data_IF_663983178338
#
_entry.id   IF_663983178338
#
_cell.length_a   1.000
_cell.length_b   1.000
_cell.length_c   1.000
_cell.angle_alpha   90.00
_cell.angle_beta   90.00
_cell.angle_gamma   90.00
#
_symmetry.space_group_name_H-M   'P 1'
#
loop_
_entity.id
_entity.type
_entity.pdbx_description
1 polymer ?
#
# COMPACT_ATOMS: atom_id res chain seq x y z
N UNK A 1 18.32 5.33 7.07
CA UNK A 1 17.73 6.39 6.41
C UNK A 1 17.55 6.22 5.39
N UNK A 2 18.58 6.14 4.18
CA UNK A 2 18.66 6.50 2.78
C UNK A 2 17.86 5.39 2.20
N UNK A 3 18.35 4.32 2.37
CA UNK A 3 17.64 3.15 2.06
C UNK A 3 16.36 2.81 1.90
N UNK A 4 15.89 3.11 3.53
CA UNK A 4 14.21 3.02 3.65
C UNK A 4 13.49 4.23 3.04
N UNK A 5 13.54 5.44 2.91
CA UNK A 5 13.29 6.41 2.13
C UNK A 5 13.14 5.96 0.65
N UNK A 6 14.53 5.41 -0.12
CA UNK A 6 14.71 4.88 -1.31
C UNK A 6 13.19 4.13 -1.69
N UNK A 7 13.23 3.06 -0.91
CA UNK A 7 12.16 2.39 -0.82
C UNK A 7 10.74 2.43 -0.40
N UNK A 8 10.49 3.62 0.07
CA UNK A 8 9.28 4.23 -0.03
C UNK A 8 8.60 5.31 -1.48
N UNK A 9 10.01 5.56 -1.73
CA UNK A 9 9.83 6.30 -3.24
C UNK A 9 9.74 5.28 -4.56
N UNK A 10 9.92 4.08 -4.30
CA UNK A 10 9.75 3.31 -5.30
C UNK A 10 8.57 2.72 -5.61
N UNK A 11 7.16 3.04 -5.05
CA UNK A 11 5.56 2.95 -4.70
C UNK A 11 5.20 3.87 -5.99
N UNK A 12 5.92 5.06 -6.18
CA UNK A 12 5.06 6.22 -6.75
C UNK A 12 5.66 5.96 -8.38
N UNK A 13 6.28 4.96 -8.85
CA UNK A 13 6.64 4.57 -9.92
C UNK A 13 5.10 4.18 -10.52
N UNK A 14 4.85 3.21 -9.77
CA UNK A 14 3.65 2.49 -10.21
C UNK A 14 2.35 3.02 -10.00
N UNK A 15 2.04 4.43 -9.02
CA UNK A 15 1.50 5.39 -8.86
C UNK A 15 1.30 6.10 -10.02
N UNK A 16 1.88 5.98 -11.26
CA UNK A 16 1.31 6.76 -12.56
C UNK A 16 0.24 6.10 -13.46
N UNK A 17 -0.08 5.04 -12.76
CA UNK A 17 -1.47 4.27 -13.46
C UNK A 17 -2.80 5.07 -13.14
N UNK A 18 -3.52 5.73 -13.92
CA UNK A 18 -4.73 6.17 -14.01
C UNK A 18 -5.93 5.79 -13.62
N UNK A 19 -5.82 4.23 -13.73
CA UNK A 19 -7.08 3.21 -13.40
C UNK A 19 -7.31 2.85 -11.53
N UNK A 20 -8.37 3.43 -11.44
CA UNK A 20 -8.94 3.15 -10.17
C UNK A 20 -8.81 1.68 -9.99
N UNK A 21 -8.21 1.06 -8.98
CA UNK A 21 -8.41 -0.29 -8.22
C UNK A 21 -9.73 -0.56 -7.34
N UNK A 22 -10.02 -1.79 -7.64
CA UNK A 22 -11.33 -1.93 -6.80
C UNK A 22 -11.76 -2.12 -5.44
N UNK A 23 -12.17 -1.27 -5.18
CA UNK A 23 -12.72 -0.88 -3.37
C UNK A 23 -12.94 -2.01 -3.14
N UNK A 24 -12.44 -2.58 -1.81
CA UNK A 24 -12.45 -3.46 -1.11
C UNK A 24 -13.60 -4.24 -0.56
N UNK A 25 -13.99 -4.95 -0.22
CA UNK A 25 -15.61 -5.69 0.44
C UNK A 25 -15.10 -5.51 1.86
N UNK A 26 -15.91 -5.31 2.96
CA UNK A 26 -15.58 -5.52 4.38
C UNK A 26 -15.23 -6.80 4.60
N UNK A 27 -13.86 -6.96 5.00
CA UNK A 27 -13.65 -8.49 5.64
C UNK A 27 -13.04 -9.18 4.37
N UNK A 28 -12.85 -8.55 3.02
CA UNK A 28 -11.98 -9.05 2.39
C UNK A 28 -10.13 -9.05 2.31
N UNK A 29 -9.59 -9.94 1.88
CA UNK A 29 -8.24 -10.38 2.89
C UNK A 29 -7.22 -9.90 1.18
N UNK A 30 -5.95 -9.77 1.57
CA UNK A 30 -4.98 -10.61 0.32
C UNK A 30 -4.09 -10.67 1.33
N UNK A 31 -3.72 -12.28 0.48
CA UNK A 31 -2.35 -12.84 1.40
C UNK A 31 -1.13 -12.90 0.13
N UNK A 32 -0.16 -12.80 0.98
CA UNK A 32 1.06 -13.44 -0.30
C UNK A 32 2.16 -14.25 1.23
N UNK A 33 2.37 -15.31 1.35
CA UNK A 33 3.25 -16.25 1.58
C UNK A 33 4.63 -16.10 1.26
N UNK A 34 5.62 -16.24 1.84
CA UNK A 34 6.75 -16.80 1.67
C UNK A 34 7.44 -15.85 0.33
N UNK A 35 7.10 -15.33 -0.43
CA UNK A 35 7.52 -14.23 -1.30
C UNK A 35 8.70 -13.51 -0.91
N UNK A 36 9.83 -14.13 -1.34
CA UNK A 36 11.18 -13.74 -1.29
C UNK A 36 11.60 -13.74 0.16
N UNK A 37 10.95 -14.56 0.87
CA UNK A 37 11.04 -14.58 2.62
C UNK A 37 9.99 -13.22 3.51
N UNK A 38 8.92 -13.30 2.47
CA UNK A 38 8.38 -12.17 3.13
C UNK A 38 6.64 -12.83 2.82
N UNK A 39 5.92 -12.93 3.78
CA UNK A 39 4.80 -12.92 4.45
C UNK A 39 3.82 -11.95 4.76
N UNK A 40 2.79 -11.64 4.10
CA UNK A 40 1.85 -10.35 3.62
C UNK A 40 0.55 -10.51 4.07
N UNK A 41 0.05 -10.19 4.91
CA UNK A 41 -1.70 -10.06 4.95
C UNK A 41 -2.16 -8.96 5.01
N UNK A 42 -3.28 -8.56 4.24
CA UNK A 42 -3.94 -7.18 4.62
C UNK A 42 -5.54 -7.42 4.87
N UNK A 43 -6.18 -6.55 5.14
CA UNK A 43 -7.67 -7.09 5.19
C UNK A 43 -8.42 -5.40 5.28
N UNK A 44 -9.52 -5.64 4.66
CA UNK A 44 -10.37 -4.42 4.79
C UNK A 44 -11.29 -4.34 6.15
N UNK A 45 -10.42 -3.70 6.81
CA UNK A 45 -11.21 -3.36 8.64
C UNK A 45 -12.50 -2.63 8.45
N UNK A 46 -12.66 -1.62 7.62
CA UNK A 46 -13.80 -0.27 7.81
C UNK A 46 -14.52 -0.46 6.08
N UNK A 47 -15.68 -0.10 5.85
CA UNK A 47 -16.21 0.41 4.47
C UNK A 47 -16.55 1.87 4.78
N UNK A 48 -16.98 1.97 5.99
CA UNK A 48 -17.69 3.62 5.52
C UNK A 48 -17.02 3.87 7.46
N UNK A 49 -15.79 5.20 7.14
CA UNK A 49 -14.99 5.25 6.00
C UNK A 49 -14.13 3.74 5.22
N UNK A 50 -13.61 3.88 3.78
CA UNK A 50 -13.07 2.81 3.61
C UNK A 50 -11.76 2.99 4.30
N UNK A 51 -11.59 1.69 5.01
CA UNK A 51 -10.26 1.49 5.50
C UNK A 51 -9.57 0.03 5.47
N UNK A 52 -8.27 -0.21 5.20
CA UNK A 52 -7.44 -1.47 4.99
C UNK A 52 -6.21 -1.56 5.75
N UNK A 53 -6.18 -2.36 6.14
CA UNK A 53 -4.83 -2.81 7.55
C UNK A 53 -4.10 -4.08 7.12
N UNK A 54 -2.78 -3.58 6.66
CA UNK A 54 -1.82 -4.28 6.07
C UNK A 54 -0.51 -4.62 7.01
N UNK A 55 0.26 -6.23 6.99
CA UNK A 55 1.14 -6.38 7.98
C UNK A 55 1.93 -7.09 6.89
N UNK A 56 3.26 -7.14 6.67
CA UNK A 56 4.26 -7.55 6.61
C UNK A 56 5.40 -8.01 7.36
N UNK A 57 5.81 -9.38 7.29
CA UNK A 57 7.40 -9.47 7.67
C UNK A 57 8.16 -10.51 7.53
N UNK A 58 9.35 -10.44 7.69
CA UNK A 58 10.23 -11.42 7.31
C UNK A 58 11.82 -11.35 8.33
N UNK A 59 12.98 -11.70 8.29
CA UNK A 59 13.88 -11.45 9.14
C UNK A 59 14.12 -10.65 9.73
N UNK A 60 14.09 -9.56 8.94
CA UNK A 60 14.70 -8.30 9.06
C UNK A 60 13.78 -7.19 9.23
N UNK A 61 12.53 -7.16 9.15
CA UNK A 61 11.62 -6.20 9.57
C UNK A 61 10.18 -6.57 9.86
N UNK A 62 10.00 -6.08 10.28
CA UNK A 62 7.78 -5.90 10.43
C UNK A 62 7.17 -4.53 9.46
N UNK A 63 6.43 -4.58 8.52
CA UNK A 63 6.16 -3.49 7.96
C UNK A 63 4.69 -3.36 8.49
N UNK A 64 4.04 -2.22 8.94
CA UNK A 64 2.64 -1.76 9.62
C UNK A 64 2.05 -1.10 8.75
N UNK A 65 0.95 -0.74 7.56
CA UNK A 65 0.23 -0.49 7.10
C UNK A 65 -1.00 0.22 7.21
N UNK A 66 -1.59 1.16 7.30
CA UNK A 66 -2.97 1.48 7.47
C UNK A 66 -3.24 2.44 5.85
N UNK A 67 -4.06 2.10 4.95
CA UNK A 67 -4.56 2.60 3.92
C UNK A 67 -5.97 3.28 3.74
N UNK A 68 -5.80 4.70 4.42
CA UNK A 68 -7.36 5.05 4.72
C UNK A 68 -7.14 6.75 3.57
N UNK A 69 -7.85 7.17 2.66
CA UNK A 69 -7.87 8.02 1.98
C UNK A 69 -8.99 9.29 1.98
N UNK A 70 -8.71 10.69 1.76
CA UNK A 70 -9.82 11.61 2.06
C UNK A 70 -9.50 11.86 0.65
N UNK A 71 -10.48 12.69 0.17
CA UNK A 71 -10.48 12.95 -1.85
C UNK A 71 -11.21 14.16 -1.40
N UNK A 72 -10.28 15.43 -2.45
CA UNK A 72 -11.51 16.63 -2.46
C UNK A 72 -11.49 17.06 -4.10
N UNK A 73 -12.82 16.88 -4.57
CA UNK A 73 -12.76 17.11 -5.83
C UNK A 73 -12.51 18.75 -6.45
N UNK A 74 -12.04 19.10 -7.38
CA UNK A 74 -11.55 20.34 -7.46
C UNK A 74 -11.93 20.93 -9.30
N UNK A 75 -13.08 20.14 -9.82
CA UNK A 75 -13.58 20.27 -10.93
C UNK A 75 -12.53 19.54 -11.97
N UNK A 76 -11.56 19.84 -12.34
CA UNK A 76 -11.27 18.87 -13.50
C UNK A 76 -9.56 18.24 -12.99
N UNK A 77 -9.53 18.36 -11.56
CA UNK A 77 -8.76 17.33 -10.67
C UNK A 77 -9.41 16.90 -9.21
N UNK A 78 -9.04 16.09 -8.91
CA UNK A 78 -8.88 15.57 -7.62
C UNK A 78 -7.44 15.42 -7.17
N UNK A 79 -7.66 15.89 -5.37
CA UNK A 79 -7.02 15.70 -4.77
C UNK A 79 -6.83 14.23 -3.94
N UNK A 80 -6.03 13.80 -3.61
CA UNK A 80 -6.12 12.84 -2.75
C UNK A 80 -5.01 12.34 -1.67
N UNK A 81 -5.96 12.69 -0.05
CA UNK A 81 -5.12 12.89 0.72
C UNK A 81 -4.82 11.36 1.69
N UNK A 82 -3.14 10.72 1.81
CA UNK A 82 -2.97 9.71 2.34
C UNK A 82 -3.17 10.15 4.33
N UNK A 83 -4.05 9.83 4.52
CA UNK A 83 -4.51 9.89 5.94
C UNK A 83 -3.56 8.46 6.50
N UNK A 84 -3.44 7.39 6.26
CA UNK A 84 -3.00 6.30 6.44
C UNK A 84 -1.66 6.58 7.12
N UNK A 85 -1.44 5.51 8.05
CA UNK A 85 -0.03 5.12 8.85
C UNK A 85 0.51 4.04 7.81
N UNK A 86 1.82 4.03 7.83
CA UNK A 86 2.72 3.49 7.69
C UNK A 86 3.78 3.45 8.58
N UNK A 87 4.27 2.30 8.86
CA UNK A 87 5.50 1.82 10.12
C UNK A 87 6.55 0.85 9.46
N UNK A 88 7.62 1.04 10.01
CA UNK A 88 8.76 0.11 9.82
C UNK A 88 9.26 -0.29 10.59
N UNK A 89 9.52 -1.42 11.48
CA UNK A 89 10.23 -1.72 12.65
C UNK A 89 11.20 -2.73 12.22
N UNK A 90 12.89 -2.41 12.55
CA UNK A 90 13.82 -3.12 12.03
C UNK A 90 14.31 -3.83 12.77
N UNK A 91 14.19 -4.93 12.75
CA UNK A 91 14.10 -6.20 13.60
C UNK A 91 15.46 -6.49 14.55
N UNK A 92 16.66 -6.19 13.78
CA UNK A 92 18.40 -6.32 14.00
C UNK A 92 18.42 -4.84 15.38
N UNK A 93 18.34 -4.02 14.86
CA UNK A 93 18.68 -2.46 15.49
C UNK A 93 17.20 -2.45 16.87
N UNK A 94 16.16 -2.91 16.37
CA UNK A 94 15.01 -2.08 17.22
C UNK A 94 14.21 -0.63 16.93
N UNK A 95 14.94 -0.25 15.64
CA UNK A 95 14.85 1.47 14.93
C UNK A 95 13.17 1.06 14.58
N UNK A 96 12.26 1.88 14.78
CA UNK A 96 11.34 2.19 14.73
C UNK A 96 10.85 3.46 13.15
N UNK A 97 10.49 3.08 12.38
CA UNK A 97 10.60 3.92 10.74
C UNK A 97 8.86 4.58 10.61
N UNK A 98 8.80 5.79 10.66
CA UNK A 98 7.32 6.37 10.49
C UNK A 98 7.06 7.02 9.16
N UNK A 99 6.70 7.03 7.97
CA UNK A 99 6.41 7.53 6.79
C UNK A 99 4.89 8.52 6.64
N UNK A 100 5.22 9.47 6.48
CA UNK A 100 4.42 10.51 6.14
C UNK A 100 4.57 11.06 4.46
N UNK A 101 3.55 10.70 3.24
CA UNK A 101 3.44 10.29 2.20
C UNK A 101 2.96 11.97 1.92
N UNK A 102 3.74 12.32 1.00
CA UNK A 102 3.06 13.45 -0.02
C UNK A 102 1.40 13.15 -0.80
N UNK A 103 0.56 13.87 -0.87
CA UNK A 103 -0.62 14.02 -1.44
C UNK A 103 -0.66 13.72 -2.91
N UNK A 104 -1.18 13.40 -3.07
CA UNK A 104 -1.39 12.21 -4.56
C UNK A 104 -2.45 13.46 -5.39
N UNK A 105 -2.23 13.64 -6.65
CA UNK A 105 -3.33 14.75 -7.77
C UNK A 105 -3.60 13.95 -8.63
N UNK A 106 -4.79 14.32 -9.15
CA UNK A 106 -5.36 13.42 -10.26
C UNK A 106 -5.75 14.52 -11.41
N UNK A 107 -4.97 14.23 -11.92
CA UNK A 107 -5.43 15.75 -12.96
C UNK A 107 -5.79 15.53 -14.36
N UNK A 108 -6.55 16.72 -14.79
CA UNK A 108 -7.23 15.95 -16.36
C UNK A 108 -8.78 14.58 -15.49
N UNK A 109 -9.48 15.13 -14.95
CA UNK A 109 -10.17 13.94 -14.40
C UNK A 109 -11.36 14.00 -15.37
N UNK A 110 -12.07 14.65 -15.90
CA UNK A 110 -13.09 15.21 -16.43
C UNK A 110 -12.51 15.65 -18.13
N UNK A 111 -11.37 16.46 -18.67
CA UNK A 111 -11.67 17.13 -19.97
C UNK A 111 -9.89 16.67 -19.53
N UNK A 112 -9.13 16.27 -21.04
CA UNK A 112 -7.70 16.11 -21.20
C UNK A 112 -7.54 14.30 -21.30
N UNK A 113 -6.59 14.10 -21.20
CA UNK A 113 -5.90 12.96 -21.01
C UNK A 113 -5.14 13.01 -19.40
N UNK A 114 -6.01 12.31 -18.51
CA UNK A 114 -6.13 11.82 -17.03
C UNK A 114 -4.55 11.86 -16.97
N UNK A 115 -3.56 12.34 -15.76
CA UNK A 115 -2.44 11.81 -15.20
C UNK A 115 -2.27 12.28 -13.80
N UNK A 116 -1.35 11.38 -12.76
CA UNK A 116 -1.34 11.87 -11.90
C UNK A 116 0.38 12.79 -11.27
N UNK A 117 0.04 12.95 -10.57
CA UNK A 117 1.30 13.78 -9.89
C UNK A 117 1.14 13.33 -8.26
N UNK A 118 2.05 13.52 -7.53
CA UNK A 118 2.33 13.52 -6.11
C UNK A 118 3.27 14.65 -5.51
N UNK A 119 2.92 15.79 -5.33
CA UNK A 119 3.38 16.87 -4.89
C UNK A 119 3.60 16.72 -3.62
N UNK A 120 4.91 17.73 -3.10
CA UNK A 120 4.95 17.92 -1.34
C UNK A 120 5.85 17.21 -0.99
N UNK A 121 5.97 17.07 0.39
CA UNK A 121 6.59 16.03 1.29
C UNK A 121 6.74 14.84 1.95
N UNK A 122 7.78 14.11 1.25
CA UNK A 122 7.58 12.82 1.99
C UNK A 122 8.40 13.51 3.04
N UNK A 123 8.10 12.62 4.29
CA UNK A 123 9.39 12.69 5.52
C UNK A 123 9.00 11.18 5.80
N UNK A 124 10.18 10.54 6.20
CA UNK A 124 10.32 9.49 6.95
C UNK A 124 11.17 9.92 8.17
N UNK A 125 10.56 9.74 9.23
CA UNK A 125 11.48 9.60 10.45
C UNK A 125 11.32 8.48 11.20
N UNK A 126 12.67 8.15 11.89
CA UNK A 126 13.29 7.45 12.29
C UNK A 126 13.41 7.65 14.27
N UNK A 127 12.15 6.95 14.63
CA UNK A 127 11.26 7.54 15.85
C UNK A 127 12.23 6.92 17.05
N UNK A 128 13.46 6.33 17.28
CA UNK A 128 13.84 5.64 18.22
C UNK A 128 15.41 6.63 17.86
N UNK A 129 16.27 6.97 16.46
CA UNK A 129 17.21 8.14 16.97
C UNK A 129 16.88 9.30 16.85
N UNK A 130 15.67 9.75 16.06
CA UNK A 130 15.38 11.29 15.83
C UNK A 130 15.99 11.56 14.01
N UNK A 131 16.83 11.09 13.82
CA UNK A 131 17.02 11.42 12.38
C UNK A 131 15.68 11.11 11.45
N UNK A 132 15.80 12.26 10.53
CA UNK A 132 14.94 11.89 9.44
C UNK A 132 15.15 12.44 8.24
N UNK A 133 14.38 11.86 7.09
CA UNK A 133 14.63 12.32 5.79
C UNK A 133 13.41 13.18 5.15
N UNK A 134 13.78 14.50 4.56
CA UNK A 134 12.33 15.17 4.31
C UNK A 134 13.21 15.01 2.53
N UNK A 135 11.93 14.84 1.85
CA UNK A 135 12.13 14.65 0.00
C UNK A 135 11.17 15.37 -0.35
N UNK A 136 10.91 16.42 -1.51
CA UNK A 136 10.43 17.31 -1.87
C UNK A 136 10.22 16.46 -3.15
N UNK A 137 8.93 16.26 -3.65
CA UNK A 137 8.40 15.84 -4.87
C UNK A 137 7.50 16.89 -5.37
N UNK A 138 8.42 17.47 -6.58
CA UNK A 138 8.06 18.81 -7.25
C UNK A 138 7.16 18.37 -8.13
N UNK A 139 6.68 19.74 -8.09
CA UNK A 139 5.16 19.52 -8.82
C UNK A 139 5.25 19.76 -10.44
N UNK A 140 4.91 19.02 -11.10
CA UNK A 140 4.56 18.90 -12.70
C UNK A 140 4.15 20.74 -12.74
N UNK A 141 5.07 21.64 -13.34
CA UNK A 141 5.47 23.05 -13.99
C UNK A 141 5.03 23.27 -15.05
N UNK A 142 5.63 23.96 -16.12
CA UNK A 142 4.84 24.61 -17.06
C UNK A 142 5.50 23.76 -18.26
N UNK A 143 5.10 23.36 -19.36
CA UNK A 143 5.75 22.52 -20.22
C UNK A 143 6.58 21.55 -19.55
N UNK A 144 5.92 21.09 -18.56
CA UNK A 144 6.51 19.52 -17.37
C UNK A 144 7.44 19.60 -16.98
N UNK A 145 8.26 21.15 -16.45
CA UNK A 145 8.83 21.22 -15.68
C UNK A 145 8.66 20.78 -14.05
N UNK A 146 10.37 19.89 -13.91
CA UNK A 146 9.80 19.11 -12.16
C UNK A 146 9.26 18.07 -12.18
N UNK A 147 8.25 17.45 -13.65
CA UNK A 147 7.95 16.47 -13.39
C UNK A 147 8.80 15.48 -13.08
N UNK A 148 8.56 14.65 -12.13
CA UNK A 148 9.29 13.81 -11.31
C UNK A 148 10.54 13.76 -10.91
N UNK A 149 10.88 14.77 -10.52
CA UNK A 149 11.68 15.46 -9.45
C UNK A 149 11.77 14.99 -8.23
N UNK A 150 12.59 14.47 -7.83
CA UNK A 150 12.77 14.98 -6.37
C UNK A 150 14.21 14.76 -5.91
N UNK A 151 14.15 15.59 -4.46
CA UNK A 151 15.44 16.06 -3.86
C UNK A 151 15.34 15.71 -2.47
N UNK A 152 16.09 16.21 -1.48
CA UNK A 152 15.93 16.63 0.02
C UNK A 152 17.21 15.87 0.56
N UNK A 153 16.88 15.57 1.95
CA UNK A 153 18.05 15.54 2.89
C UNK A 153 18.03 14.59 3.94
N UNK A 154 18.54 14.10 4.39
CA UNK A 154 19.04 12.80 5.40
C UNK A 154 19.02 13.86 6.65
N UNK A 155 18.74 14.20 7.57
CA UNK A 155 19.37 14.81 8.62
C UNK A 155 19.16 14.47 9.81
N UNK A 156 20.08 14.78 10.69
CA UNK A 156 20.24 14.13 11.92
C UNK A 156 19.47 14.74 13.08
N UNK A 157 19.26 14.16 14.52
CA UNK A 157 18.78 14.65 15.30
C UNK A 157 18.69 15.97 15.75
N UNK A 158 20.10 16.40 15.10
CA UNK A 158 20.18 17.79 15.82
C UNK A 158 19.73 18.75 14.04
N UNK A 159 18.68 18.46 13.36
CA UNK A 159 18.50 19.10 12.36
C UNK A 159 19.59 19.44 11.50
N UNK A 160 20.61 18.68 11.54
CA UNK A 160 21.46 18.98 10.51
C UNK A 160 21.57 17.77 9.13
N UNK A 161 21.84 18.73 7.68
CA UNK A 161 21.44 17.77 6.86
C UNK A 161 22.92 16.90 6.89
N UNK A 162 22.87 16.00 6.06
CA UNK A 162 24.32 14.75 6.11
C UNK A 162 24.18 14.34 5.11
N UNK A 163 23.51 14.08 4.41
CA UNK A 163 23.32 13.07 2.97
C UNK A 163 22.45 14.05 1.71
N UNK A 164 23.19 14.47 0.88
CA UNK A 164 21.84 14.72 -0.23
C UNK A 164 20.81 13.74 -1.07
N UNK A 165 19.99 13.88 -1.03
CA UNK A 165 19.40 12.93 -2.32
C UNK A 165 18.56 13.11 -3.13
N UNK A 166 18.86 12.73 -4.25
CA UNK A 166 18.47 13.53 -5.86
C UNK A 166 18.14 12.63 -6.85
N UNK A 167 17.00 12.93 -7.28
CA UNK A 167 16.57 11.78 -8.73
C UNK A 167 15.46 12.32 -9.32
N UNK A 168 14.84 10.54 -9.72
CA UNK A 168 13.45 10.87 -10.29
C UNK A 168 12.62 9.90 -10.05
N UNK A 169 11.77 9.70 -9.25
CA UNK A 169 10.45 9.10 -8.57
C UNK A 169 10.00 7.81 -9.77
N UNK A 170 10.26 8.39 -10.62
CA UNK A 170 9.97 7.06 -11.77
C UNK A 170 11.01 6.58 -12.84
N UNK A 171 12.09 6.85 -12.52
CA UNK A 171 13.40 6.61 -12.99
C UNK A 171 14.40 6.12 -11.85
N UNK A 172 15.19 6.60 -11.33
CA UNK A 172 16.08 6.27 -10.43
C UNK A 172 16.44 7.70 -9.40
N UNK A 173 17.05 7.35 -7.83
CA UNK A 173 17.24 7.65 -6.73
C UNK A 173 19.10 7.85 -6.73
N UNK A 174 19.45 8.61 -6.76
CA UNK A 174 20.85 8.70 -6.30
C UNK A 174 20.85 9.36 -4.70
N UNK A 175 22.31 9.27 -3.70
CA UNK A 175 22.67 10.21 -2.47
C UNK A 175 24.07 9.99 -2.54
N UNK A 176 24.35 11.42 -2.07
CA UNK A 176 25.87 11.96 -1.30
C UNK A 176 26.07 12.75 -0.40
N UNK A 177 26.99 12.42 0.29
CA UNK A 177 27.20 13.00 1.79
C UNK A 177 27.52 14.34 1.34
N UNK A 178 26.47 15.43 2.13
CA UNK A 178 26.73 16.83 1.99
C UNK A 178 27.16 17.46 3.20
N UNK A 179 27.57 19.03 3.13
CA UNK A 179 27.89 19.95 4.51
C UNK A 179 26.44 20.05 5.16
N UNK A 180 26.95 21.26 5.86
CA UNK A 180 25.93 21.98 6.95
C UNK A 180 24.50 22.61 6.07
N UNK A 181 25.44 23.47 4.45
CA UNK A 181 24.87 24.25 4.02
C UNK A 181 23.63 23.23 2.80
N UNK A 182 24.09 21.83 2.86
CA UNK A 182 23.48 20.87 1.65
C UNK A 182 24.49 20.78 0.55
N UNK A 183 25.68 21.42 0.51
CA UNK A 183 26.69 21.42 -0.87
C UNK A 183 26.66 19.64 -0.60
N UNK A 184 27.21 19.02 -1.97
CA UNK A 184 28.11 17.42 -1.60
C UNK A 184 29.53 18.25 -1.51
N UNK A 185 29.85 17.19 -0.54
CA UNK A 185 30.91 16.86 0.21
C UNK A 185 32.76 17.07 -0.96
N UNK A 186 33.16 17.93 -1.02
CA UNK A 186 34.47 17.71 -1.86
C UNK A 186 35.13 16.36 -2.24
N UNK A 187 35.29 15.63 -3.14
CA UNK A 187 35.95 14.46 -3.55
C UNK A 187 34.78 13.21 -3.40
N UNK A 188 33.66 13.54 -2.84
CA UNK A 188 32.42 12.11 -3.12
C UNK A 188 31.63 12.14 -4.16
N UNK A 189 31.21 11.43 -4.33
CA UNK A 189 30.86 10.30 -5.63
C UNK A 189 28.98 10.36 -5.46
N UNK A 190 28.39 10.67 -6.70
CA UNK A 190 26.80 10.50 -6.35
C UNK A 190 27.08 8.96 -6.96
N UNK A 191 26.60 8.27 -5.68
CA UNK A 191 25.87 7.16 -5.64
C UNK A 191 24.66 6.76 -5.54
N UNK A 192 24.11 6.04 -6.91
CA UNK A 192 22.47 5.09 -7.57
C UNK A 192 22.60 4.48 -6.10
N UNK A 193 20.86 4.80 -5.57
CA UNK A 193 20.46 3.80 -4.60
C UNK A 193 18.89 2.66 -4.69
N UNK A 194 18.03 3.38 -5.83
CA UNK A 194 17.58 2.72 -6.49
C UNK A 194 17.36 3.16 -8.10
N UNK A 195 16.72 2.01 -9.23
CA UNK A 195 16.15 2.54 -10.22
C UNK A 195 15.52 1.79 -10.27
N UNK A 196 14.16 2.30 -11.16
CA UNK A 196 13.20 1.65 -11.50
C UNK A 196 13.19 0.18 -12.73
N UNK A 197 12.64 -1.01 -12.43
CA UNK A 197 12.85 -2.30 -13.38
C UNK A 197 12.50 -1.77 -14.44
N UNK A 198 13.26 -2.89 -15.41
CA UNK A 198 11.99 -3.13 -16.63
C UNK A 198 10.31 -3.69 -16.52
N UNK A 199 9.60 -3.05 -17.40
CA UNK A 199 8.18 -3.45 -17.41
C UNK A 199 7.36 -4.48 -18.69
N UNK A 200 6.44 -4.74 -18.54
CA UNK A 200 5.78 -5.06 -19.72
C UNK A 200 5.59 -4.30 -20.83
N UNK A 201 5.89 -4.51 -21.60
CA UNK A 201 5.93 -3.56 -22.84
C UNK A 201 3.98 -3.78 -23.38
N UNK A 202 3.65 -2.21 -23.35
CA UNK A 202 2.19 -2.30 -24.18
C UNK A 202 1.05 -2.84 -23.13
N UNK A 203 1.12 -3.03 -21.74
CA UNK A 203 0.55 -3.72 -20.96
C UNK A 203 -0.99 -2.60 -21.00
N UNK A 204 -1.87 -3.06 -20.82
CA UNK A 204 -3.52 -2.59 -21.05
C UNK A 204 -3.52 -1.55 -19.86
N UNK A 205 -3.49 -2.18 -19.02
CA UNK A 205 -3.59 -1.35 -17.55
C UNK A 205 -2.00 -1.23 -16.58
N UNK A 206 -0.99 -1.20 -17.50
CA UNK A 206 -0.01 -0.54 -17.21
C UNK A 206 1.01 -1.13 -15.94
N UNK A 207 0.30 -2.51 -15.89
CA UNK A 207 0.91 -2.77 -14.47
C UNK A 207 2.56 -3.54 -14.72
N UNK A 208 2.90 -3.63 -13.36
CA UNK A 208 4.54 -3.92 -13.02
C UNK A 208 4.55 -5.62 -13.52
N UNK A 209 5.35 -6.58 -13.85
CA UNK A 209 5.86 -7.65 -13.51
C UNK A 209 5.11 -8.08 -12.17
N UNK A 210 5.24 -7.48 -11.16
CA UNK A 210 5.00 -7.94 -9.98
C UNK A 210 3.72 -7.52 -9.68
N UNK A 211 3.12 -6.45 -10.16
CA UNK A 211 1.47 -6.30 -10.30
C UNK A 211 0.98 -7.76 -11.14
N UNK A 212 1.04 -7.68 -11.78
CA UNK A 212 0.68 -9.42 -12.60
C UNK A 212 0.87 -10.66 -11.86
N UNK A 213 1.96 -10.37 -10.47
CA UNK A 213 2.09 -11.95 -10.08
C UNK A 213 0.80 -11.58 -8.89
N UNK A 214 0.42 -10.22 -8.39
CA UNK A 214 -0.63 -9.96 -7.19
C UNK A 214 -1.62 -10.85 -7.28
N UNK A 215 -2.56 -10.86 -8.39
CA UNK A 215 -3.74 -11.53 -8.68
C UNK A 215 -4.02 -12.90 -9.30
N UNK A 216 -2.79 -13.43 -9.75
CA UNK A 216 -2.37 -14.78 -9.96
C UNK A 216 -2.47 -15.82 -9.25
N UNK A 217 -3.09 -16.83 -9.33
CA UNK A 217 -3.06 -17.80 -8.76
C UNK A 217 -2.08 -19.05 -8.54
N UNK A 218 -1.34 -18.67 -9.74
CA UNK A 218 0.16 -19.24 -9.60
C UNK A 218 0.86 -18.62 -8.50
N UNK A 219 0.85 -17.64 -7.77
CA UNK A 219 0.95 -16.90 -6.78
C UNK A 219 1.07 -16.97 -5.51
N UNK A 220 -0.41 -17.66 -5.71
CA UNK A 220 -1.31 -17.76 -4.61
C UNK A 220 -0.72 -18.67 -3.36
N UNK A 221 -0.87 -18.83 -2.06
CA UNK A 221 -0.12 -19.78 -1.08
C UNK A 221 -1.21 -20.70 -1.37
N UNK A 222 -0.66 -22.12 -0.36
CA UNK A 222 -1.27 -22.83 -0.20
C UNK A 222 -2.74 -22.06 1.04
N UNK A 223 -3.99 -23.16 0.95
CA UNK A 223 -4.92 -23.09 1.75
C UNK A 223 -5.49 -21.77 1.70
N UNK A 224 -5.28 -21.12 0.24
CA UNK A 224 -5.93 -20.02 0.27
C UNK A 224 -7.16 -19.45 1.34
N UNK A 225 -7.52 -18.32 1.60
CA UNK A 225 -8.45 -17.76 2.67
C UNK A 225 -9.45 -17.71 1.54
N UNK A 226 -10.72 -17.64 1.54
CA UNK A 226 -12.28 -17.68 1.55
C UNK A 226 -12.25 -16.34 1.22
N UNK A 227 -12.08 -15.16 1.76
CA UNK A 227 -11.87 -13.44 1.74
C UNK A 227 -10.40 -13.40 0.87
N UNK A 228 -9.78 -13.73 0.59
CA UNK A 228 -8.60 -13.63 -0.84
C UNK A 228 -8.97 -12.94 -1.74
N UNK A 229 -9.02 -11.80 -2.30
CA UNK A 229 -8.86 -10.71 -2.99
C UNK A 229 -9.08 -11.38 -4.77
N UNK A 230 -8.04 -12.54 -4.70
CA UNK A 230 -8.20 -13.33 -6.09
C UNK A 230 -9.30 -14.38 -6.21
N UNK A 231 -10.05 -14.53 -5.47
CA UNK A 231 -11.31 -15.49 -5.85
C UNK A 231 -12.23 -14.28 -5.73
N UNK A 232 -11.80 -12.93 -6.05
CA UNK A 232 -13.39 -12.08 -6.47
C UNK A 232 -13.84 -11.98 -8.23
N UNK A 233 -15.17 -12.72 -8.51
CA UNK A 233 -15.43 -12.71 -9.62
C UNK A 233 -15.54 -11.47 -10.70
N UNK A 234 -15.87 -10.31 -10.18
CA UNK A 234 -15.71 -9.32 -10.84
C UNK A 234 -14.08 -8.91 -11.73
N UNK A 235 -12.94 -8.99 -10.24
CA UNK A 235 -11.68 -8.86 -10.50
C UNK A 235 -11.29 -9.91 -12.13
N UNK A 236 -11.55 -11.38 -11.42
CA UNK A 236 -11.41 -12.01 -12.72
C UNK A 236 -12.06 -12.08 -13.70
N UNK A 237 -13.33 -11.78 -13.92
CA UNK A 237 -14.09 -11.33 -15.31
C UNK A 237 -13.12 -10.14 -15.96
N UNK A 238 -12.66 -9.21 -15.33
CA UNK A 238 -12.14 -8.05 -15.78
C UNK A 238 -10.70 -8.41 -16.72
N UNK A 239 -10.18 -8.95 -15.84
CA UNK A 239 -8.85 -9.78 -16.26
C UNK A 239 -8.71 -10.52 -17.46
N UNK A 240 -9.71 -11.54 -18.08
CA UNK A 240 -10.06 -11.70 -19.27
C UNK A 240 -10.75 -11.57 -20.21
N UNK A 241 -11.36 -9.92 -19.44
CA UNK A 241 -11.72 -9.31 -20.22
C UNK A 241 -12.93 -8.93 -20.74
N UNK A 242 -13.42 -9.87 -20.04
CA UNK A 242 -15.30 -9.14 -19.98
C UNK A 242 -15.66 -8.66 -19.06
N UNK A 243 -16.08 -7.50 -19.49
CA UNK A 243 -16.02 -6.12 -19.03
C UNK A 243 -17.62 -6.43 -18.70
N UNK A 244 -19.11 -6.77 -19.47
CA UNK A 244 -20.27 -7.42 -19.10
C UNK A 244 -20.46 -8.36 -17.84
N UNK A 245 -19.63 -9.54 -17.86
CA UNK A 245 -19.72 -10.10 -16.39
C UNK A 245 -18.89 -9.62 -15.25
N UNK A 246 -17.86 -8.60 -15.39
CA UNK A 246 -17.26 -7.80 -14.29
C UNK A 246 -18.09 -7.02 -13.40
N UNK A 247 -19.06 -6.06 -14.28
CA UNK A 247 -20.14 -5.22 -14.14
C UNK A 247 -21.49 -6.11 -13.33
N UNK A 248 -21.93 -7.56 -14.04
CA UNK A 248 -22.42 -8.08 -13.27
C UNK A 248 -22.30 -8.12 -11.85
N UNK A 249 -20.94 -9.00 -11.89
CA UNK A 249 -20.36 -9.63 -10.97
C UNK A 249 -20.34 -8.77 -9.67
N UNK A 250 -19.85 -7.31 -10.00
CA UNK A 250 -19.47 -6.18 -9.26
C UNK A 250 -21.08 -5.91 -8.25
N UNK A 251 -21.58 -5.25 -9.16
CA UNK A 251 -23.34 -5.16 -8.98
C UNK A 251 -23.77 -6.30 -7.38
N UNK A 252 -23.71 -7.83 -8.31
CA UNK A 252 -24.02 -8.66 -7.17
C UNK A 252 -23.33 -8.73 -6.04
N UNK A 253 -22.05 -8.41 -6.53
CA UNK A 253 -21.58 -8.41 -4.77
C UNK A 253 -21.32 -6.91 -3.80
N UNK A 254 -21.84 -5.68 -4.34
CA UNK A 254 -21.97 -4.75 -4.26
C UNK A 254 -23.43 -4.99 -2.87
N UNK A 255 -24.74 -5.55 -3.94
CA UNK A 255 -25.60 -5.45 -2.99
C UNK A 255 -25.63 -6.72 -1.86
N UNK A 256 -24.91 -7.70 -2.12
CA UNK A 256 -24.85 -8.67 -0.68
C UNK A 256 -24.08 -8.02 0.15
N UNK A 257 -23.14 -6.90 0.27
CA UNK A 257 -22.38 -6.41 1.19
C UNK A 257 -23.98 -5.39 1.79
N UNK A 258 -24.59 -4.46 0.86
CA UNK A 258 -25.56 -3.72 1.30
C UNK A 258 -26.35 -4.32 2.13
N UNK A 259 -26.94 -6.36 1.94
CA UNK A 259 -27.58 -6.88 2.60
C UNK A 259 -27.21 -7.74 4.15
N UNK A 260 -25.73 -7.38 3.73
CA UNK A 260 -25.24 -8.32 5.25
C UNK A 260 -25.05 -7.17 6.24
N UNK A 261 -24.85 -5.59 5.70
CA UNK A 261 -25.10 -4.72 6.70
C UNK A 261 -26.13 -4.44 7.58
N UNK A 262 -27.26 -4.44 6.09
CA UNK A 262 -28.58 -4.33 7.12
C UNK A 262 -29.06 -5.59 7.81
N UNK A 263 -28.53 -6.74 7.97
CA UNK A 263 -28.33 -7.91 8.76
C UNK A 263 -28.43 -7.69 10.06
N UNK A 264 -26.12 -7.40 9.64
CA UNK A 264 -25.88 -6.77 11.11
C UNK A 264 -26.09 -5.67 12.02
N UNK A 265 -26.76 -4.42 11.25
CA UNK A 265 -27.18 -3.59 11.81
C UNK A 265 -28.42 -4.84 12.30
N UNK A 266 -29.85 -4.90 11.49
CA UNK A 266 -30.60 -5.35 12.45
C UNK A 266 -30.58 -6.37 13.77
N UNK A 267 -29.29 -7.07 13.62
CA UNK A 267 -29.37 -7.86 14.76
C UNK A 267 -28.07 -7.28 16.28
N UNK A 268 -27.88 -5.75 15.82
CA UNK A 268 -26.81 -5.15 16.74
C UNK A 268 -25.59 -5.87 16.58
N UNK A 269 -24.65 -6.23 15.56
CA UNK A 269 -23.67 -6.73 15.56
C UNK A 269 -22.53 -6.16 14.90
N UNK A 270 -21.41 -5.98 15.55
CA UNK A 270 -20.25 -4.94 15.20
C UNK A 270 -19.40 -5.88 14.62
N UNK A 271 -18.74 -5.17 13.52
CA UNK A 271 -17.69 -6.15 12.82
C UNK A 271 -16.24 -6.34 12.85
N UNK A 272 -16.08 -7.36 13.55
CA UNK A 272 -14.47 -6.89 14.16
C UNK A 272 -13.77 -7.97 13.25
N UNK A 273 -12.36 -6.94 12.64
CA UNK A 273 -11.82 -7.63 11.46
C UNK A 273 -10.83 -8.86 12.32
N UNK A 274 -10.58 -9.67 11.16
CA UNK A 274 -10.00 -11.07 11.94
C UNK A 274 -8.25 -11.36 12.18
N UNK A 275 -7.65 -10.15 11.48
CA UNK A 275 -6.89 -10.29 11.47
C UNK A 275 -5.75 -9.12 12.44
N UNK A 276 -7.16 -8.41 12.19
CA UNK A 276 -6.30 -6.93 12.90
C UNK A 276 -7.02 -6.67 14.18
N UNK A 277 -6.44 -6.09 15.22
CA UNK A 277 -7.43 -5.46 16.28
C UNK A 277 -7.19 -3.90 16.08
N UNK A 278 -8.63 -3.11 16.71
CA UNK A 278 -8.55 -2.30 17.14
C UNK A 278 -7.99 -2.15 18.37
N UNK A 279 -6.99 -0.87 18.14
CA UNK A 279 -6.55 -0.45 19.69
C UNK A 279 -7.70 0.19 20.97
N UNK A 280 -8.44 0.89 20.08
CA UNK A 280 -8.88 1.89 20.67
C UNK A 280 -8.12 3.48 20.95
N UNK A 281 -6.69 3.89 20.10
CA UNK A 281 -6.22 4.59 20.52
C UNK A 281 -6.48 5.34 18.86
N UNK A 282 -6.25 6.74 18.62
CA UNK A 282 -6.22 7.52 17.84
C UNK A 282 -4.98 8.27 17.16
N UNK A 283 -4.41 7.90 16.17
CA UNK A 283 -3.55 8.83 15.77
C UNK A 283 -3.83 10.25 14.79
N UNK A 284 -3.06 11.01 15.25
CA UNK A 284 -3.30 12.37 13.85
C UNK A 284 -2.00 12.15 12.97
N UNK A 285 -2.31 12.45 11.89
CA UNK A 285 -1.01 12.79 10.74
C UNK A 285 -1.80 14.15 9.72
N UNK A 286 -0.84 14.55 9.49
CA UNK A 286 -0.70 15.83 8.32
C UNK A 286 -2.05 15.82 7.76
N UNK A 287 -2.96 14.78 7.46
CA UNK A 287 -4.00 14.41 6.46
C UNK A 287 -5.55 14.25 7.26
N UNK A 288 -5.11 14.21 8.46
CA UNK A 288 -6.47 13.48 9.53
C UNK A 288 -6.18 12.75 10.15
N UNK A 289 -7.11 12.29 11.31
CA UNK A 289 -7.12 11.68 12.37
C UNK A 289 -7.38 9.95 11.93
N UNK A 290 -7.15 8.93 12.22
CA UNK A 290 -7.26 8.06 11.84
C UNK A 290 -7.15 7.03 13.13
N UNK A 291 -8.11 6.03 13.61
CA UNK A 291 -8.28 4.97 14.37
C UNK A 291 -6.96 3.83 14.13
N UNK A 292 -6.62 2.91 15.12
CA UNK A 292 -5.41 2.32 15.44
C UNK A 292 -5.60 0.95 15.23
N UNK A 293 -5.14 0.21 14.24
CA UNK A 293 -5.49 -1.19 14.06
C UNK A 293 -4.01 -1.82 13.83
N UNK A 294 -4.16 -3.41 15.05
CA UNK A 294 -2.97 -3.69 15.06
C UNK A 294 -3.03 -5.25 14.63
N UNK A 295 -1.55 -5.88 13.95
CA UNK A 295 -1.59 -7.07 13.53
C UNK A 295 -1.49 -7.81 14.76
N UNK A 296 -2.90 -8.77 14.91
CA UNK A 296 -2.68 -9.41 16.03
C UNK A 296 -2.20 -11.50 15.94
N UNK A 297 -1.42 -11.22 15.29
CA UNK A 297 -0.64 -12.38 14.97
C UNK A 297 -1.66 -13.57 15.35
N UNK A 298 -3.12 -13.37 14.66
CA UNK A 298 -3.82 -15.17 14.32
C UNK A 298 -3.41 -15.81 12.85
N UNK A 299 -2.85 -14.76 12.27
CA UNK A 299 -2.38 -15.17 10.56
C UNK A 299 -1.38 -15.73 10.43
N UNK A 300 -0.78 -15.43 11.00
CA UNK A 300 0.92 -16.28 11.27
C UNK A 300 0.53 -17.84 11.68
N UNK A 301 0.09 -17.65 13.02
CA UNK A 301 -0.78 -19.10 13.61
C UNK A 301 -1.31 -19.78 12.63
N UNK A 302 -2.29 -19.17 11.55
CA UNK A 302 -3.05 -19.72 10.59
C UNK A 302 -2.55 -20.69 9.82
N UNK A 303 -1.02 -19.66 9.27
CA UNK A 303 -0.18 -20.16 8.08
C UNK A 303 0.65 -21.80 9.04
N UNK A 304 0.64 -21.25 10.22
CA UNK A 304 1.81 -22.41 10.81
C UNK A 304 0.98 -23.98 10.91
N UNK A 305 -0.34 -23.60 11.08
CA UNK A 305 -0.86 -24.86 11.08
C UNK A 305 -1.50 -25.58 9.40
N UNK A 306 -1.77 -24.68 8.71
CA UNK A 306 -1.80 -24.97 7.29
C UNK A 306 -0.56 -26.28 6.37
N UNK A 307 0.75 -25.49 6.98
CA UNK A 307 1.78 -25.68 6.95
C UNK A 307 2.42 -27.44 7.28
N UNK A 308 1.23 -27.37 8.46
CA UNK A 308 1.31 -28.68 9.57
C UNK A 308 0.47 -29.82 9.28
N UNK A 309 -0.25 -29.45 8.23
CA UNK A 309 -1.84 -30.06 7.72
C UNK A 309 -1.82 -30.23 5.98
N UNK A 310 -0.84 -31.10 5.46
CA UNK A 310 -0.89 -31.17 4.27
C UNK A 310 -2.51 -31.89 3.23
N UNK A 311 -3.50 -31.91 3.95
CA UNK A 311 -4.59 -32.31 3.30
C UNK A 311 -5.48 -30.95 3.37
N UNK A 312 -5.35 -30.59 4.15
CA UNK A 312 -6.30 -28.88 4.21
C UNK A 312 -5.66 -27.75 2.79
N UNK A 313 -4.16 -28.09 2.59
CA UNK A 313 -3.35 -27.04 1.48
C UNK A 313 -3.42 -28.12 0.40
N UNK A 314 -4.13 -28.74 -0.12
CA UNK A 314 -4.53 -29.71 -1.43
C UNK A 314 -6.26 -29.27 -2.07
N UNK A 315 -6.84 -28.45 -1.41
CA UNK A 315 -8.08 -27.96 -1.71
C UNK A 315 -8.11 -26.98 -3.32
N UNK A 316 -8.80 -27.26 -3.97
CA UNK A 316 -8.08 -26.44 -5.47
C UNK A 316 -9.07 -25.19 -5.16
N UNK A 317 -8.02 -24.32 -4.70
CA UNK A 317 -8.06 -23.02 -4.47
C UNK A 317 -9.01 -22.16 -5.69
N UNK A 318 -9.00 -22.35 -6.83
CA UNK A 318 -9.49 -21.62 -7.53
C UNK A 318 -10.98 -22.46 -7.99
N UNK A 319 -11.80 -23.02 -7.19
CA UNK A 319 -12.88 -23.59 -7.18
C UNK A 319 -13.72 -22.72 -5.87
N UNK A 320 -13.14 -22.19 -5.26
CA UNK A 320 -13.15 -21.91 -4.10
C UNK A 320 -14.18 -20.41 -3.88
N UNK A 321 -15.42 -20.47 -2.85
CA UNK A 321 -16.29 -19.43 -3.17
C UNK A 321 -15.46 -18.42 -2.51
N UNK A 322 -15.47 -17.08 -2.97
CA UNK A 322 -15.33 -16.20 -2.42
C UNK A 322 -16.48 -15.66 -1.30
N UNK A 323 -15.95 -15.33 0.17
CA UNK A 323 -16.36 -15.10 1.22
C UNK A 323 -15.46 -14.43 2.42
N UNK A 324 -15.83 -13.02 1.91
CA UNK A 324 -15.33 -12.11 2.57
C UNK A 324 -15.94 -11.87 4.23
N UNK A 325 -16.87 -12.54 4.56
CA UNK A 325 -17.57 -12.17 5.80
C UNK A 325 -16.80 -13.42 6.82
N UNK A 326 -16.65 -13.45 7.37
CA UNK A 326 -16.62 -14.30 8.34
C UNK A 326 -16.88 -13.83 9.92
N UNK A 327 -18.24 -14.78 10.40
CA UNK A 327 -18.61 -14.07 11.97
C UNK A 327 -17.98 -15.09 13.31
N UNK A 328 -17.49 -14.41 14.13
CA UNK A 328 -16.59 -15.29 15.84
C UNK A 328 -17.58 -16.66 15.37
N UNK A 329 -18.63 -16.72 15.25
CA UNK A 329 -19.74 -18.17 15.29
C UNK A 329 -19.27 -19.49 14.11
N UNK A 330 -18.09 -18.86 13.74
CA UNK A 330 -17.48 -20.00 12.34
C UNK A 330 -15.68 -19.98 12.21
N UNK A 331 -15.26 -18.98 13.74
CA UNK A 331 -13.86 -19.34 13.65
C UNK A 331 -13.27 -20.29 14.24
#
# INVERSE_FOLDING_TARGET
>A
MVYATSWAVTIYFAYQRTWKPFNPILGETYEMANHLGINFISEQVSHHPPMSCGHAENEHFTYDVTSKLRTKFLGNSLDVYPVGRTRVTLKRTGEVLDLVPPPTKVNNLIFGRTWLDSPGEMVMSNLTTGDKVVLYFHPCGWFGAGRYEVDGYVYNKDEEPKILITGKWNNSLSYQPCDIEGEPLPGTELKEVWKVTEMPENDKFQYTYFAHKLNSFDTAPRGLLPSDSRLRPDRSALELGDLNKAGVEKTRMEEKQRAEKRQRESLKQEFTPRWFRLTGDVTSTPWGDMEVYEYNGKYAEHRSRIEASPSEADIDSKSQAFKPWQFESEI
#
